data_IF_642091621317
#
_entry.id   IF_642091621317
#
_cell.length_a   1.000
_cell.length_b   1.000
_cell.length_c   1.000
_cell.angle_alpha   90.00
_cell.angle_beta   90.00
_cell.angle_gamma   90.00
#
_symmetry.space_group_name_H-M   'P 1'
#
loop_
_entity.id
_entity.type
_entity.pdbx_description
1 polymer ?
#
# COMPACT_ATOMS: atom_id res chain seq x y z
N UNK A 1 2.27 -45.70 26.49
CA UNK A 1 0.73 -45.35 26.33
C UNK A 1 0.34 -44.17 25.22
N UNK A 2 1.56 -43.86 24.33
CA UNK A 2 1.42 -42.66 23.27
C UNK A 2 0.65 -43.37 21.39
N UNK A 3 0.96 -44.81 21.62
CA UNK A 3 0.98 -45.13 20.14
C UNK A 3 -0.41 -44.94 19.31
N UNK A 4 -1.52 -45.62 20.39
CA UNK A 4 -2.78 -46.01 20.69
C UNK A 4 -3.87 -44.74 20.09
N UNK A 5 -3.66 -43.74 20.28
CA UNK A 5 -4.57 -42.36 19.84
C UNK A 5 -4.11 -41.87 18.61
N UNK A 6 -3.14 -42.37 17.74
CA UNK A 6 -2.84 -41.69 16.57
C UNK A 6 -3.72 -42.32 15.13
N UNK A 7 -3.48 -44.33 15.35
CA UNK A 7 -3.51 -44.67 14.83
C UNK A 7 -5.62 -44.60 15.00
N UNK A 8 -6.06 -43.84 16.09
CA UNK A 8 -8.04 -43.62 15.80
C UNK A 8 -7.98 -42.21 15.45
N UNK A 9 -7.01 -41.32 15.21
CA UNK A 9 -7.60 -40.16 14.56
C UNK A 9 -7.31 -40.25 13.12
N UNK A 10 -6.32 -41.30 12.26
CA UNK A 10 -6.30 -41.54 11.33
C UNK A 10 -7.51 -42.43 10.59
N UNK A 11 -8.48 -42.85 11.54
CA UNK A 11 -9.44 -44.04 10.95
C UNK A 11 -10.64 -42.89 11.21
N UNK A 12 -10.62 -41.66 11.50
CA UNK A 12 -11.88 -41.05 11.73
C UNK A 12 -11.41 -40.16 10.54
N UNK A 13 -10.69 -39.71 9.86
CA UNK A 13 -10.48 -39.34 8.90
C UNK A 13 -10.37 -39.91 7.65
N UNK A 14 -10.32 -40.84 7.49
CA UNK A 14 -10.47 -41.50 6.49
C UNK A 14 -12.11 -42.05 6.36
N UNK A 15 -12.45 -42.04 7.20
CA UNK A 15 -14.53 -42.22 6.80
C UNK A 15 -15.17 -41.28 6.35
N UNK A 16 -14.72 -39.65 6.18
CA UNK A 16 -15.19 -38.71 5.78
C UNK A 16 -15.13 -38.43 4.30
N UNK A 17 -13.97 -39.10 3.70
CA UNK A 17 -14.29 -38.98 2.46
C UNK A 17 -14.75 -39.61 0.71
N UNK A 18 -15.79 -40.70 1.54
CA UNK A 18 -16.44 -41.45 0.49
C UNK A 18 -17.90 -41.55 0.39
N UNK A 19 -18.36 -40.44 0.96
CA UNK A 19 -19.75 -40.33 0.70
C UNK A 19 -19.92 -38.92 -0.53
N UNK A 20 -19.56 -39.41 -1.73
CA UNK A 20 -20.24 -38.57 -2.81
C UNK A 20 -19.71 -39.39 -4.40
N UNK A 21 -19.79 -40.56 -4.30
CA UNK A 21 -20.38 -41.21 -5.85
C UNK A 21 -20.90 -42.27 -5.71
N UNK A 22 -22.41 -41.67 -6.13
CA UNK A 22 -23.98 -42.97 -6.38
C UNK A 22 -24.49 -42.17 -7.32
N UNK A 23 -23.93 -42.27 -9.04
CA UNK A 23 -25.11 -42.52 -9.76
C UNK A 23 -25.79 -43.84 -9.63
N UNK A 24 -27.25 -43.56 -9.56
CA UNK A 24 -27.78 -44.83 -9.37
C UNK A 24 -29.36 -44.49 -9.60
N UNK A 25 -30.03 -44.72 -10.87
CA UNK A 25 -31.40 -44.81 -11.62
C UNK A 25 -32.21 -45.50 -10.27
N UNK A 26 -33.32 -45.02 -9.70
CA UNK A 26 -34.62 -45.48 -9.48
C UNK A 26 -35.63 -44.67 -10.33
N UNK A 27 -36.55 -45.69 -10.82
CA UNK A 27 -38.17 -44.90 -11.58
C UNK A 27 -38.68 -45.56 -10.25
N UNK A 28 -40.22 -44.88 -9.99
CA UNK A 28 -41.12 -45.69 -9.80
C UNK A 28 -41.49 -44.66 -7.99
N UNK A 29 -42.51 -44.22 -7.98
CA UNK A 29 -43.62 -44.41 -8.09
C UNK A 29 -44.84 -42.95 -7.93
N UNK A 30 -45.17 -42.28 -8.80
CA UNK A 30 -46.48 -41.14 -8.80
C UNK A 30 -47.81 -41.43 -7.76
N UNK A 31 -47.68 -40.92 -6.53
CA UNK A 31 -49.07 -40.68 -5.32
C UNK A 31 -48.93 -39.06 -5.84
N UNK A 32 -50.35 -38.76 -6.69
CA UNK A 32 -50.93 -37.46 -6.30
C UNK A 32 -51.14 -37.17 -4.85
N UNK A 33 -50.93 -35.89 -3.99
CA UNK A 33 -51.45 -35.36 -3.19
C UNK A 33 -51.66 -34.03 -3.34
N UNK A 34 -52.87 -33.71 -3.97
CA UNK A 34 -53.23 -32.33 -4.14
C UNK A 34 -52.52 -31.10 -3.18
N UNK A 35 -51.43 -30.56 -3.19
CA UNK A 35 -51.48 -29.28 -2.06
C UNK A 35 -51.18 -28.10 -3.29
N UNK A 36 -52.38 -27.23 -2.80
CA UNK A 36 -52.45 -26.06 -3.80
C UNK A 36 -51.01 -25.06 -3.66
N UNK A 37 -50.65 -24.80 -4.77
CA UNK A 37 -49.41 -23.76 -5.02
C UNK A 37 -49.62 -22.89 -4.02
N UNK A 38 -49.10 -23.03 -3.00
CA UNK A 38 -48.23 -21.91 -1.83
C UNK A 38 -47.27 -21.16 -3.18
N UNK A 39 -47.66 -19.63 -3.27
CA UNK A 39 -47.12 -18.81 -4.42
C UNK A 39 -45.87 -18.82 -3.98
N UNK A 40 -44.67 -19.11 -5.74
CA UNK A 40 -43.42 -19.14 -5.06
C UNK A 40 -42.75 -17.81 -5.70
N UNK A 41 -42.32 -17.19 -4.72
CA UNK A 41 -41.32 -16.21 -3.90
C UNK A 41 -40.91 -16.08 -5.06
N UNK A 42 -40.60 -15.05 -6.25
CA UNK A 42 -40.04 -14.72 -7.68
C UNK A 42 -38.52 -14.43 -7.19
N UNK A 43 -37.42 -15.36 -6.97
CA UNK A 43 -35.99 -14.93 -6.70
C UNK A 43 -35.55 -15.73 -6.44
N UNK A 44 -35.05 -17.24 -6.40
CA UNK A 44 -34.54 -18.08 -7.00
C UNK A 44 -34.79 -18.93 -8.37
N UNK A 45 -33.68 -18.06 -9.37
CA UNK A 45 -33.85 -18.71 -10.75
C UNK A 45 -32.24 -18.82 -10.31
N UNK A 46 -31.82 -20.14 -10.46
CA UNK A 46 -30.21 -20.45 -11.00
C UNK A 46 -29.55 -19.63 -11.78
N UNK A 47 -28.34 -20.12 -11.91
CA UNK A 47 -27.55 -18.79 -12.64
C UNK A 47 -27.90 -19.47 -14.35
N UNK A 48 -28.49 -17.76 -15.03
CA UNK A 48 -28.37 -18.16 -16.59
C UNK A 48 -27.63 -18.27 -17.54
N UNK A 49 -27.22 -19.50 -17.96
CA UNK A 49 -26.80 -19.94 -19.47
C UNK A 49 -26.49 -18.82 -20.09
N UNK A 50 -25.32 -18.83 -20.58
CA UNK A 50 -24.55 -17.79 -21.80
C UNK A 50 -25.80 -18.14 -22.99
N UNK A 51 -26.66 -17.34 -23.41
CA UNK A 51 -27.19 -16.95 -24.45
C UNK A 51 -28.33 -15.89 -25.41
N UNK A 52 -29.07 -15.74 -24.54
CA UNK A 52 -30.40 -15.12 -25.04
C UNK A 52 -30.28 -13.67 -25.07
N UNK A 53 -31.04 -12.79 -25.75
CA UNK A 53 -31.47 -11.73 -25.53
C UNK A 53 -32.15 -10.88 -24.72
N UNK A 54 -31.48 -10.78 -23.80
CA UNK A 54 -32.26 -10.23 -22.58
C UNK A 54 -33.64 -9.15 -22.74
N UNK A 55 -34.63 -9.62 -22.59
CA UNK A 55 -35.92 -9.06 -22.88
C UNK A 55 -36.08 -7.83 -21.76
N UNK A 56 -35.96 -6.45 -22.23
CA UNK A 56 -35.64 -5.32 -21.29
C UNK A 56 -36.91 -5.32 -21.07
N UNK A 57 -36.42 -5.66 -19.69
CA UNK A 57 -37.58 -5.54 -18.65
C UNK A 57 -37.58 -3.59 -18.58
N UNK A 58 -38.92 -3.06 -18.63
CA UNK A 58 -38.97 -1.56 -18.30
C UNK A 58 -38.88 -1.09 -17.26
N UNK A 59 -37.59 -0.15 -17.61
CA UNK A 59 -37.55 0.68 -16.06
C UNK A 59 -38.52 1.07 -15.50
N UNK A 60 -38.93 1.19 -14.30
CA UNK A 60 -40.05 1.58 -13.74
C UNK A 60 -39.19 3.14 -13.06
N UNK A 61 -40.06 4.01 -12.20
CA UNK A 61 -39.96 5.15 -12.09
C UNK A 61 -38.05 5.61 -11.64
N UNK A 62 -37.58 5.98 -12.82
CA UNK A 62 -36.21 6.44 -12.66
C UNK A 62 -36.24 7.72 -11.99
N UNK A 63 -35.80 7.96 -10.95
CA UNK A 63 -35.32 9.21 -10.39
C UNK A 63 -34.25 9.77 -10.82
N UNK A 64 -34.27 10.76 -11.89
CA UNK A 64 -33.44 11.79 -12.28
C UNK A 64 -31.99 10.75 -13.04
N UNK A 65 -31.47 11.64 -13.76
CA UNK A 65 -30.27 11.58 -14.41
C UNK A 65 -29.24 10.43 -13.87
N UNK A 66 -29.12 9.53 -14.32
CA UNK A 66 -28.41 8.16 -13.92
C UNK A 66 -26.62 8.22 -13.54
N UNK A 67 -25.85 10.05 -13.38
CA UNK A 67 -25.49 10.27 -12.73
C UNK A 67 -25.93 10.94 -11.66
N UNK A 68 -26.34 10.49 -11.06
CA UNK A 68 -26.59 10.71 -9.48
C UNK A 68 -25.21 10.41 -8.81
N UNK A 69 -24.81 11.35 -7.53
CA UNK A 69 -23.54 10.61 -7.07
C UNK A 69 -24.71 9.87 -6.31
N UNK A 70 -24.23 8.04 -6.88
CA UNK A 70 -24.19 6.69 -5.91
C UNK A 70 -23.39 7.08 -4.79
N UNK A 71 -24.66 7.49 -3.99
CA UNK A 71 -24.52 7.84 -2.52
C UNK A 71 -23.48 6.96 -1.62
N UNK A 72 -22.90 8.43 -0.72
CA UNK A 72 -21.11 7.74 0.07
C UNK A 72 -20.82 6.52 0.43
N UNK A 73 -22.36 5.94 0.54
CA UNK A 73 -22.17 4.02 1.27
C UNK A 73 -21.50 3.29 -0.24
N UNK A 74 -22.61 3.86 -1.35
CA UNK A 74 -22.64 2.57 -2.34
C UNK A 74 -21.11 2.97 -3.50
N UNK A 75 -20.36 4.11 -2.85
CA UNK A 75 -19.06 3.84 -3.51
C UNK A 75 -18.29 3.37 -3.18
N UNK A 76 -18.32 3.16 -1.44
CA UNK A 76 -17.41 2.38 -0.59
C UNK A 76 -17.51 1.07 -0.72
N UNK A 77 -18.86 0.07 -0.66
CA UNK A 77 -19.01 -0.78 -0.98
C UNK A 77 -18.49 -1.47 -2.19
N UNK A 78 -18.71 -0.69 -3.57
CA UNK A 78 -18.04 -1.20 -4.87
C UNK A 78 -16.28 -1.04 -4.87
N UNK A 79 -15.78 -0.03 -4.23
CA UNK A 79 -14.57 0.20 -4.06
C UNK A 79 -13.76 -1.00 -3.15
N UNK A 80 -14.40 -1.41 -2.16
CA UNK A 80 -14.39 -2.38 -0.90
C UNK A 80 -14.21 -3.71 -1.49
N UNK A 81 -15.13 -3.93 -2.77
CA UNK A 81 -15.78 -4.91 -3.77
C UNK A 81 -14.01 -5.03 -4.56
N UNK A 82 -14.34 -4.10 -5.52
CA UNK A 82 -12.70 -4.20 -6.21
C UNK A 82 -12.04 -4.76 -5.84
N UNK A 83 -11.52 -4.14 -4.53
CA UNK A 83 -10.31 -4.10 -3.85
C UNK A 83 -9.87 -5.46 -3.79
N UNK A 84 -11.05 -5.76 -3.22
CA UNK A 84 -10.68 -7.71 -2.62
C UNK A 84 -10.77 -8.26 -3.93
N UNK A 85 -11.77 -8.10 -5.38
CA UNK A 85 -10.88 -8.72 -6.25
C UNK A 85 -9.98 -8.61 -6.95
N UNK A 86 -9.55 -7.38 -6.93
CA UNK A 86 -7.89 -7.06 -7.37
C UNK A 86 -7.25 -7.96 -6.86
N UNK A 87 -7.20 -8.20 -5.31
CA UNK A 87 -6.37 -8.80 -4.57
C UNK A 87 -6.74 -10.33 -4.97
N UNK A 88 -7.47 -10.71 -4.65
CA UNK A 88 -7.82 -12.29 -4.81
C UNK A 88 -6.97 -12.45 -6.57
N UNK A 89 -7.07 -11.23 -7.86
CA UNK A 89 -6.31 -11.86 -8.93
C UNK A 89 -5.26 -11.78 -9.05
N UNK A 90 -4.44 -10.69 -8.23
CA UNK A 90 -2.73 -10.39 -8.22
C UNK A 90 -2.81 -11.67 -7.73
N UNK A 91 -3.35 -12.44 -6.07
CA UNK A 91 -2.71 -13.20 -5.51
C UNK A 91 -2.77 -14.79 -6.42
N UNK A 92 -3.84 -14.81 -7.07
CA UNK A 92 -3.66 -15.94 -8.28
C UNK A 92 -2.70 -15.81 -9.68
N UNK A 93 -2.67 -14.38 -9.98
CA UNK A 93 -1.80 -14.39 -11.09
C UNK A 93 -0.44 -15.04 -10.29
N UNK A 94 0.16 -14.13 -9.26
CA UNK A 94 1.48 -14.65 -8.55
C UNK A 94 1.58 -15.97 -8.04
N UNK A 95 0.34 -16.76 -7.82
CA UNK A 95 0.43 -17.80 -7.56
C UNK A 95 0.95 -18.98 -8.88
N UNK A 96 0.35 -18.17 -9.97
CA UNK A 96 0.41 -19.30 -11.31
C UNK A 96 2.32 -18.89 -11.78
N UNK A 97 2.40 -17.81 -11.71
CA UNK A 97 3.83 -17.14 -11.96
C UNK A 97 4.97 -18.06 -10.92
N UNK A 98 5.13 -17.90 -9.82
CA UNK A 98 5.30 -18.87 -8.36
C UNK A 98 5.77 -20.24 -8.98
N UNK A 99 4.55 -20.81 -9.40
CA UNK A 99 4.64 -22.46 -9.70
C UNK A 99 5.23 -22.45 -10.96
N UNK A 100 5.26 -22.12 -12.11
CA UNK A 100 5.79 -21.66 -13.23
C UNK A 100 7.17 -22.04 -13.22
N UNK A 101 7.61 -20.42 -12.25
CA UNK A 101 8.97 -20.12 -12.08
C UNK A 101 10.01 -21.14 -10.95
N UNK A 102 9.30 -22.19 -10.43
CA UNK A 102 9.79 -23.73 -9.49
C UNK A 102 9.47 -24.78 -10.57
N UNK A 103 8.31 -24.69 -11.38
CA UNK A 103 8.80 -25.66 -12.60
C UNK A 103 9.89 -25.61 -13.50
N UNK A 104 9.70 -23.97 -13.65
CA UNK A 104 11.07 -24.14 -15.26
C UNK A 104 12.39 -23.63 -14.34
N UNK A 105 12.67 -23.37 -12.91
CA UNK A 105 13.87 -23.62 -12.22
C UNK A 105 14.42 -24.50 -12.52
N UNK A 106 15.80 -24.87 -12.55
CA UNK A 106 16.52 -25.93 -12.40
C UNK A 106 15.86 -26.55 -11.13
N UNK A 107 15.58 -27.86 -11.16
CA UNK A 107 15.65 -28.06 -9.21
C UNK A 107 17.00 -28.18 -9.14
N UNK A 108 17.11 -27.05 -7.88
CA UNK A 108 18.37 -26.79 -7.51
C UNK A 108 18.64 -28.40 -6.65
N UNK A 109 20.14 -28.75 -6.37
CA UNK A 109 19.73 -29.75 -5.37
C UNK A 109 20.38 -29.28 -4.41
N UNK A 110 19.87 -30.35 -3.60
CA UNK A 110 19.98 -29.57 -1.98
C UNK A 110 21.27 -29.29 -1.71
N UNK A 111 22.38 -29.34 -2.20
CA UNK A 111 23.86 -28.87 -2.02
C UNK A 111 23.70 -27.41 -2.42
N UNK A 112 23.13 -27.12 -3.33
CA UNK A 112 22.89 -25.62 -4.02
C UNK A 112 22.72 -24.74 -3.06
N UNK A 113 21.88 -24.97 -2.19
CA UNK A 113 21.07 -24.01 -1.72
C UNK A 113 22.05 -23.27 -0.05
N UNK A 114 22.92 -23.70 -0.60
CA UNK A 114 23.86 -22.61 1.06
C UNK A 114 24.52 -21.91 0.99
N UNK A 115 24.64 -21.76 -0.32
CA UNK A 115 26.16 -20.35 -1.03
C UNK A 115 25.37 -19.26 -1.60
N UNK A 116 24.36 -19.19 -1.56
CA UNK A 116 23.58 -18.32 -2.38
C UNK A 116 22.82 -17.07 -1.95
N UNK A 117 22.25 -16.95 -0.35
CA UNK A 117 21.49 -16.14 0.25
C UNK A 117 22.47 -14.38 0.67
N UNK A 118 23.36 -14.29 -0.05
CA UNK A 118 23.72 -13.05 0.23
C UNK A 118 23.33 -12.05 -1.05
N UNK A 119 22.59 -10.95 -0.95
CA UNK A 119 22.52 -10.10 -1.73
C UNK A 119 21.82 -9.96 -3.57
N UNK A 120 20.80 -8.67 -3.51
CA UNK A 120 20.50 -8.15 -4.60
C UNK A 120 19.66 -7.18 -4.58
N UNK A 121 19.86 -6.37 -4.29
CA UNK A 121 18.85 -4.91 -4.53
C UNK A 121 19.95 -3.77 -5.67
N UNK A 122 19.49 -3.71 -6.36
CA UNK A 122 19.82 -3.22 -7.62
C UNK A 122 20.07 -1.70 -7.34
N UNK A 123 20.99 -1.03 -8.34
CA UNK A 123 20.76 -0.28 -9.74
C UNK A 123 21.76 0.74 -10.02
N UNK A 124 21.95 0.57 -11.17
CA UNK A 124 22.50 1.66 -12.56
C UNK A 124 23.20 2.64 -12.55
N UNK A 125 24.48 2.40 -13.27
CA UNK A 125 24.96 3.09 -14.36
C UNK A 125 25.91 2.47 -15.30
N UNK A 126 25.84 3.01 -16.51
CA UNK A 126 26.42 2.71 -18.11
C UNK A 126 28.00 2.82 -17.91
N UNK A 127 28.81 1.87 -19.00
CA UNK A 127 29.59 2.31 -19.96
C UNK A 127 31.05 1.91 -19.47
N UNK A 128 31.30 1.11 -20.33
CA UNK A 128 32.62 0.86 -21.20
C UNK A 128 33.67 1.15 -20.02
N UNK A 129 34.74 -0.03 -20.79
CA UNK A 129 35.84 -0.43 -20.38
C UNK A 129 36.85 -1.73 -20.24
N UNK A 130 36.92 -2.52 -21.60
CA UNK A 130 37.56 -3.93 -21.27
C UNK A 130 38.81 -3.93 -20.60
N UNK A 131 38.60 -4.53 -19.60
CA UNK A 131 39.68 -5.57 -19.37
C UNK A 131 39.29 -6.46 -18.24
N UNK A 132 39.86 -7.82 -18.16
CA UNK A 132 39.52 -9.00 -17.35
C UNK A 132 40.55 -8.39 -15.91
N UNK A 133 39.58 -8.75 -14.44
CA UNK A 133 39.92 -8.44 -13.30
C UNK A 133 41.62 -9.26 -13.18
N UNK A 134 42.71 -8.92 -13.58
CA UNK A 134 44.20 -9.79 -13.06
C UNK A 134 43.88 -9.01 -11.58
N UNK A 135 44.44 -9.96 -10.74
CA UNK A 135 44.17 -10.22 -9.22
C UNK A 135 45.59 -9.04 -9.28
N UNK A 136 46.16 -8.08 -10.22
CA UNK A 136 47.01 -7.16 -9.57
C UNK A 136 46.78 -6.16 -8.68
N UNK A 137 47.02 -5.87 -7.70
CA UNK A 137 46.86 -4.85 -6.38
C UNK A 137 47.00 -3.61 -7.19
N UNK A 138 45.79 -2.73 -6.78
CA UNK A 138 45.60 -1.37 -6.85
C UNK A 138 46.75 -0.71 -6.87
N UNK A 139 47.57 0.37 -7.89
CA UNK A 139 49.15 0.78 -7.42
C UNK A 139 49.04 1.29 -5.94
N UNK A 140 48.20 2.38 -5.80
CA UNK A 140 48.43 2.63 -4.17
C UNK A 140 48.57 1.88 -3.04
N UNK A 141 48.44 0.11 -3.29
CA UNK A 141 48.31 -0.19 -2.34
C UNK A 141 50.19 -0.93 -2.45
N UNK A 142 50.31 -1.09 -4.04
CA UNK A 142 51.73 -1.24 -4.13
C UNK A 142 52.78 -0.61 -3.53
N UNK A 143 52.00 0.87 -4.07
CA UNK A 143 53.00 2.38 -3.11
C UNK A 143 53.41 2.17 -1.92
N UNK A 144 52.11 1.90 -0.69
CA UNK A 144 52.22 1.28 0.80
C UNK A 144 52.72 0.41 1.22
N UNK A 145 53.17 -0.78 -0.14
CA UNK A 145 54.22 -1.37 0.71
C UNK A 145 55.11 -1.59 0.22
N UNK A 146 56.13 -0.89 -0.75
CA UNK A 146 57.32 -0.66 -1.44
C UNK A 146 58.02 0.78 -0.68
N UNK A 147 57.20 1.37 0.25
CA UNK A 147 57.58 2.34 1.30
C UNK A 147 58.52 1.42 2.41
N UNK A 148 59.57 2.04 2.37
CA UNK A 148 60.35 1.34 3.55
C UNK A 148 60.09 1.75 4.68
N UNK A 149 59.64 0.65 5.97
CA UNK A 149 58.95 0.54 7.17
C UNK A 149 59.98 1.48 7.64
N UNK A 150 59.95 3.04 7.90
CA UNK A 150 60.94 3.27 8.98
C UNK A 150 60.66 3.10 10.22
N UNK A 151 61.37 2.34 10.79
CA UNK A 151 61.43 2.30 12.42
C UNK A 151 61.28 3.17 13.45
N UNK A 152 59.50 3.39 13.72
CA UNK A 152 59.63 4.32 14.70
C UNK A 152 60.51 4.94 15.59
N UNK A 153 60.95 5.74 15.83
CA UNK A 153 62.19 6.35 16.92
C UNK A 153 61.17 6.78 17.86
N UNK A 154 62.04 6.43 19.14
CA UNK A 154 61.18 6.22 20.69
C UNK A 154 60.33 7.63 20.67
N UNK A 155 58.97 7.67 20.43
CA UNK A 155 58.17 9.45 20.62
C UNK A 155 58.69 9.83 22.53
N UNK A 156 58.62 11.01 22.25
CA UNK A 156 59.20 10.85 24.02
C UNK A 156 57.58 10.83 24.49
N UNK A 157 57.58 10.22 25.64
CA UNK A 157 56.13 10.37 26.56
C UNK A 157 55.79 11.55 26.63
N UNK A 158 54.56 11.63 26.43
CA UNK A 158 53.12 12.91 26.78
C UNK A 158 53.65 13.11 28.20
N UNK A 159 54.12 14.19 29.00
CA UNK A 159 53.71 14.34 30.34
C UNK A 159 52.75 14.48 30.72
N UNK A 160 52.46 13.91 31.49
CA UNK A 160 51.27 13.75 32.36
C UNK A 160 50.24 15.35 33.23
N UNK A 161 49.44 15.60 31.98
CA UNK A 161 48.59 16.93 32.62
C UNK A 161 48.17 16.77 33.61
N UNK A 162 48.18 17.85 34.53
CA UNK A 162 47.75 18.04 35.65
C UNK A 162 46.17 17.98 36.10
N UNK A 163 45.52 16.71 36.82
CA UNK A 163 44.47 16.80 36.78
C UNK A 163 43.02 17.97 37.24
N UNK A 164 43.56 18.49 36.13
CA UNK A 164 42.57 19.54 36.49
C UNK A 164 40.42 19.26 37.44
N UNK A 165 40.02 19.83 38.27
CA UNK A 165 39.28 19.21 39.05
C UNK A 165 37.97 19.29 38.32
N UNK A 166 37.35 17.64 37.96
CA UNK A 166 36.59 17.22 38.58
C UNK A 166 35.41 17.24 37.60
N UNK A 167 35.55 18.49 36.75
CA UNK A 167 34.18 18.26 35.36
C UNK A 167 34.40 17.31 35.08
N UNK A 168 33.31 16.52 35.17
CA UNK A 168 33.13 14.75 34.62
C UNK A 168 32.50 15.68 33.51
N UNK A 169 32.63 15.29 32.29
CA UNK A 169 32.69 15.51 31.16
C UNK A 169 30.27 15.36 30.95
N UNK A 170 29.87 16.10 30.71
CA UNK A 170 28.41 15.77 31.35
C UNK A 170 28.27 14.92 29.98
N UNK A 171 27.68 13.53 29.99
CA UNK A 171 27.67 13.06 28.53
C UNK A 171 25.92 13.14 27.97
N UNK A 172 25.94 13.72 26.56
CA UNK A 172 24.81 14.34 26.13
C UNK A 172 23.94 12.99 26.43
N UNK A 173 22.78 13.60 26.74
CA UNK A 173 21.69 12.26 26.77
C UNK A 173 21.64 11.67 25.11
N UNK A 174 21.24 10.24 25.55
CA UNK A 174 21.18 9.76 23.59
C UNK A 174 19.62 9.82 23.39
N UNK A 175 19.27 10.82 22.31
CA UNK A 175 18.09 10.45 21.82
C UNK A 175 17.18 9.19 21.93
N UNK A 176 16.13 9.30 22.53
CA UNK A 176 15.35 7.77 22.33
C UNK A 176 14.92 7.70 21.30
N UNK A 177 14.79 6.26 20.99
CA UNK A 177 14.50 5.75 19.36
C UNK A 177 13.13 6.71 19.15
N UNK A 178 12.46 6.60 19.66
CA UNK A 178 10.89 7.50 18.59
C UNK A 178 11.17 8.81 18.32
N UNK A 179 12.22 9.47 18.67
CA UNK A 179 12.31 11.11 18.65
C UNK A 179 12.16 11.66 17.37
N UNK A 180 13.08 10.38 16.30
CA UNK A 180 13.39 10.95 15.26
C UNK A 180 12.24 10.55 14.72
N UNK A 181 11.20 9.69 14.51
CA UNK A 181 9.74 9.03 14.14
C UNK A 181 9.15 10.13 14.72
N UNK A 182 9.23 10.60 15.93
CA UNK A 182 7.99 11.52 16.03
C UNK A 182 8.37 13.00 15.31
N UNK A 183 9.55 13.62 15.03
CA UNK A 183 9.94 14.60 14.32
C UNK A 183 9.59 14.59 12.66
N UNK A 184 9.08 13.03 12.65
CA UNK A 184 9.06 13.02 10.85
C UNK A 184 7.48 13.07 11.00
N UNK A 185 6.74 12.26 11.89
CA UNK A 185 5.25 12.54 12.02
C UNK A 185 4.96 13.80 12.06
N UNK A 186 5.22 14.56 12.88
CA UNK A 186 5.04 16.32 13.35
C UNK A 186 5.36 17.08 11.89
N UNK A 187 6.31 16.91 10.79
CA UNK A 187 7.03 17.24 9.70
C UNK A 187 5.94 17.15 8.93
N UNK A 188 5.04 15.61 9.02
CA UNK A 188 4.17 15.48 7.88
C UNK A 188 2.76 16.05 8.06
N UNK A 189 2.63 16.48 9.47
CA UNK A 189 1.25 16.87 9.97
C UNK A 189 1.29 18.61 9.44
N UNK A 190 2.55 19.13 9.62
CA UNK A 190 2.58 20.25 9.64
C UNK A 190 2.88 20.56 8.28
N UNK A 191 3.16 19.70 7.17
CA UNK A 191 3.04 19.81 5.57
C UNK A 191 1.61 19.73 5.17
N UNK A 192 1.21 18.83 5.53
CA UNK A 192 -0.68 18.38 5.25
C UNK A 192 -1.53 19.91 5.97
N UNK A 193 -1.26 20.00 7.12
CA UNK A 193 -1.91 21.64 7.56
C UNK A 193 -1.39 22.42 6.93
N UNK A 194 -0.20 23.21 6.28
CA UNK A 194 0.27 24.12 5.47
C UNK A 194 -1.11 24.06 4.19
N UNK A 195 -0.48 22.61 3.32
CA UNK A 195 -1.39 22.63 2.21
C UNK A 195 -3.41 22.65 2.80
N UNK A 196 -3.32 22.85 3.67
CA UNK A 196 -4.82 22.63 4.00
C UNK A 196 -4.66 24.47 4.11
N UNK A 197 -4.35 25.07 4.99
CA UNK A 197 -4.54 26.59 5.33
C UNK A 197 -4.55 27.05 3.85
N UNK A 198 -3.52 26.54 3.10
CA UNK A 198 -3.65 27.31 1.84
C UNK A 198 -5.09 27.30 0.86
N UNK A 199 -5.49 25.83 1.06
CA UNK A 199 -6.46 25.46 0.17
C UNK A 199 -7.48 26.41 1.16
N UNK A 200 -7.96 26.49 2.38
CA UNK A 200 -9.14 27.29 2.90
C UNK A 200 -8.49 28.81 2.68
N UNK A 201 -7.20 29.67 2.97
CA UNK A 201 -7.09 30.65 2.87
C UNK A 201 -8.03 31.01 1.08
N UNK A 202 -7.52 30.27 -0.23
CA UNK A 202 -7.94 30.24 -1.39
C UNK A 202 -9.84 29.99 -1.43
N UNK A 203 -10.12 29.27 -0.72
CA UNK A 203 -12.02 29.24 -0.44
C UNK A 203 -12.62 30.44 0.25
N UNK A 204 -11.89 30.79 1.52
CA UNK A 204 -12.01 31.76 2.00
C UNK A 204 -12.03 33.46 1.21
N UNK A 205 -11.10 33.69 0.35
CA UNK A 205 -11.21 34.71 -0.49
C UNK A 205 -11.92 34.76 -1.49
N UNK A 206 -12.53 33.32 -1.99
CA UNK A 206 -13.53 33.37 -3.12
C UNK A 206 -14.95 33.40 -2.60
N UNK A 207 -14.81 32.83 -1.62
CA UNK A 207 -16.00 33.30 -0.53
C UNK A 207 -16.61 34.64 -0.18
N UNK A 208 -15.65 35.59 0.24
CA UNK A 208 -15.25 36.95 0.83
C UNK A 208 -15.46 37.59 -0.32
N UNK A 209 -15.12 37.42 -1.84
CA UNK A 209 -15.68 38.00 -2.79
C UNK A 209 -17.02 37.91 -3.52
N UNK A 210 -17.44 36.18 -2.70
CA UNK A 210 -18.82 35.79 -3.54
C UNK A 210 -19.74 36.85 -3.03
N UNK A 211 -19.12 37.16 -1.58
CA UNK A 211 -20.79 37.64 -0.72
C UNK A 211 -20.43 39.31 -0.23
N UNK A 212 -19.18 39.91 -1.39
CA UNK A 212 -18.94 41.04 -1.31
C UNK A 212 -19.70 41.49 -2.71
N UNK A 213 -19.71 40.36 -3.45
CA UNK A 213 -20.58 40.52 -4.52
C UNK A 213 -22.32 40.67 -4.47
N UNK A 214 -22.60 40.04 -3.38
CA UNK A 214 -24.00 39.99 -3.24
C UNK A 214 -24.48 41.06 -3.31
N UNK A 215 -25.48 41.11 -4.18
CA UNK A 215 -26.39 42.61 -4.34
C UNK A 215 -27.39 42.99 -2.75
N UNK A 216 -27.70 44.20 -3.19
CA UNK A 216 -28.28 44.52 -1.78
C UNK A 216 -29.87 44.53 -1.80
N UNK A 217 -30.81 44.79 -0.76
CA UNK A 217 -32.47 44.66 -1.21
C UNK A 217 -33.22 45.42 -2.56
N UNK A 218 -32.48 46.46 -2.40
CA UNK A 218 -32.46 46.81 -3.72
C UNK A 218 -31.84 46.48 -5.09
N UNK A 219 -31.07 45.26 -5.09
CA UNK A 219 -30.60 44.74 -6.06
C UNK A 219 -29.42 45.57 -6.81
N UNK A 220 -29.02 46.59 -5.92
CA UNK A 220 -27.91 47.95 -6.26
C UNK A 220 -26.36 47.17 -5.91
N UNK A 221 -25.70 46.67 -6.49
CA UNK A 221 -24.26 46.52 -5.87
C UNK A 221 -23.41 47.30 -4.74
N UNK A 222 -22.70 47.37 -3.62
CA UNK A 222 -22.30 48.04 -2.50
C UNK A 222 -20.97 47.82 -2.60
N UNK A 223 -20.18 49.10 -3.75
CA UNK A 223 -19.25 49.27 -3.94
C UNK A 223 -18.11 48.86 -2.28
N UNK A 224 -18.41 49.52 -1.40
CA UNK A 224 -17.59 50.11 -0.16
C UNK A 224 -17.74 48.25 -0.34
N UNK A 225 -17.90 47.31 -0.19
CA UNK A 225 -17.93 45.69 0.39
C UNK A 225 -16.72 45.56 -0.25
N UNK A 226 -16.98 45.54 -1.87
CA UNK A 226 -16.39 45.07 -2.86
C UNK A 226 -15.09 45.66 -2.91
N UNK A 227 -14.89 46.68 -2.42
CA UNK A 227 -13.77 47.19 -2.38
C UNK A 227 -12.95 46.99 -1.40
N UNK A 228 -13.03 46.54 -0.42
CA UNK A 228 -12.11 46.43 0.91
C UNK A 228 -11.36 44.73 0.70
N UNK A 229 -12.52 43.82 -0.23
CA UNK A 229 -11.99 42.51 -0.22
C UNK A 229 -10.87 42.56 -1.57
N UNK A 230 -11.53 43.64 -2.80
CA UNK A 230 -10.35 43.63 -3.65
C UNK A 230 -8.86 44.49 -3.34
N UNK A 231 -9.17 45.65 -2.64
CA UNK A 231 -7.48 45.83 -1.99
C UNK A 231 -6.89 44.84 -1.22
N UNK A 232 -7.24 44.29 -0.13
CA UNK A 232 -7.02 42.73 0.59
C UNK A 232 -6.14 41.85 -0.82
N UNK A 233 -6.81 41.96 -1.79
CA UNK A 233 -6.23 40.96 -3.09
C UNK A 233 -5.06 41.85 -3.88
N UNK A 234 -5.28 43.30 -3.84
CA UNK A 234 -3.79 43.52 -4.53
C UNK A 234 -2.98 43.73 -3.46
N UNK A 235 -3.43 43.94 -2.68
CA UNK A 235 -2.16 43.84 -1.16
C UNK A 235 -1.60 42.69 -1.40
N UNK A 236 -2.37 41.53 -0.97
CA UNK A 236 -1.12 40.36 -1.61
C UNK A 236 -0.78 39.86 -2.80
N UNK A 237 -1.11 40.47 -3.89
CA UNK A 237 -0.28 40.42 -5.28
C UNK A 237 0.80 41.40 -5.17
N UNK A 238 0.95 42.35 -5.10
CA UNK A 238 1.77 43.59 -4.56
C UNK A 238 3.09 42.82 -3.62
N UNK A 239 2.62 42.44 -2.03
CA UNK A 239 3.74 42.11 -1.70
C UNK A 239 4.16 40.67 -2.29
N UNK A 240 3.86 39.95 -3.10
CA UNK A 240 4.42 38.80 -3.79
C UNK A 240 5.47 39.36 -4.75
N UNK A 241 5.80 40.13 -4.70
CA UNK A 241 6.48 40.63 -5.68
C UNK A 241 7.63 41.47 -5.19
#
# INVERSE_FOLDING_TARGET
>A
MFRAEIATFFFLLRQSFDLNTHRGKTHLFCLNIDMAPKRTHDGDAAPASKGEPAIKKRKGFSVGPANLPDGTYRRKTQKIKNDLIHKAKVKKAYAKIKAEELAKAPKKSVYDTAEGEEIETGKNKEEAGEETPTLELHPDRIAMLNEPEAEPAPAPRPERRPRADGKQRERRPKPSAFTKEMEIAEKRRKAEEARRKDREAKQNEREALLRAKRPDQFGKRRLGRESNVLLSRVQRMVGQN
#
